data_IF_814925546732
#
_entry.id   IF_814925546732
#
_cell.length_a   1.000
_cell.length_b   1.000
_cell.length_c   1.000
_cell.angle_alpha   90.00
_cell.angle_beta   90.00
_cell.angle_gamma   90.00
#
_symmetry.space_group_name_H-M   'P 1'
#
loop_
_entity.id
_entity.type
_entity.pdbx_description
1 polymer ?
#
# COMPACT_ATOMS: atom_id res chain seq x y z
N UNK A 1 -5.93 19.11 54.75
CA UNK A 1 -4.67 19.95 54.03
C UNK A 1 -4.75 19.94 52.45
N UNK A 2 -4.77 20.82 51.76
CA UNK A 2 -4.76 21.60 50.37
C UNK A 2 -3.25 20.77 50.20
N UNK A 3 -3.35 19.73 49.44
CA UNK A 3 -2.29 19.30 48.62
C UNK A 3 -2.93 19.63 47.23
N UNK A 4 -1.74 19.88 46.20
CA UNK A 4 -1.21 20.22 44.96
C UNK A 4 -0.97 19.10 44.25
N UNK A 5 -1.70 18.13 43.59
CA UNK A 5 -1.99 16.67 42.91
C UNK A 5 -0.81 16.77 41.59
N UNK A 6 0.61 16.34 41.59
CA UNK A 6 1.44 16.73 39.98
C UNK A 6 1.35 15.07 39.41
N UNK A 7 1.42 15.50 38.50
CA UNK A 7 1.41 14.07 37.35
C UNK A 7 3.07 14.41 36.94
N UNK A 8 4.18 12.96 36.86
CA UNK A 8 5.35 13.53 36.71
C UNK A 8 4.97 13.15 35.00
N UNK A 9 5.73 14.24 33.99
CA UNK A 9 5.62 13.86 32.51
C UNK A 9 6.42 12.67 32.03
N UNK A 10 7.69 11.93 32.93
CA UNK A 10 8.73 11.06 32.31
C UNK A 10 8.29 9.46 32.81
N UNK A 11 7.53 9.55 33.75
CA UNK A 11 6.91 8.13 34.44
C UNK A 11 5.90 7.96 34.71
N UNK A 12 5.13 8.73 34.15
CA UNK A 12 3.51 8.87 34.66
C UNK A 12 2.95 8.84 36.24
N UNK A 13 3.21 8.60 36.88
CA UNK A 13 3.84 8.84 38.76
C UNK A 13 2.75 10.27 39.37
N UNK A 14 2.21 9.69 39.91
CA UNK A 14 0.51 10.80 40.63
C UNK A 14 1.76 10.96 42.38
N UNK A 15 1.35 12.37 42.44
CA UNK A 15 1.62 12.74 44.18
C UNK A 15 1.39 13.65 44.40
N UNK A 16 0.97 13.77 45.73
CA UNK A 16 0.93 14.97 46.26
C UNK A 16 1.46 16.07 46.68
N UNK A 17 1.72 16.96 46.62
CA UNK A 17 2.69 18.35 46.61
C UNK A 17 2.07 19.61 47.54
N UNK A 18 2.87 19.94 48.88
CA UNK A 18 2.31 21.13 49.79
C UNK A 18 2.13 22.18 49.04
N UNK A 19 1.30 23.50 49.21
CA UNK A 19 1.12 24.94 48.59
C UNK A 19 2.24 25.18 48.62
N UNK A 20 3.04 25.47 49.53
CA UNK A 20 4.67 25.90 49.34
C UNK A 20 5.42 25.55 48.76
N UNK A 21 5.39 24.91 47.73
CA UNK A 21 6.37 23.95 46.63
C UNK A 21 5.66 24.61 45.35
N UNK A 22 4.66 25.65 45.10
CA UNK A 22 3.96 26.10 43.93
C UNK A 22 4.89 26.84 43.42
N UNK A 23 5.14 26.67 41.94
CA UNK A 23 6.01 27.17 41.43
C UNK A 23 7.67 26.77 41.25
N UNK A 24 7.93 25.62 41.98
CA UNK A 24 9.37 25.16 42.35
C UNK A 24 9.05 23.80 41.23
N UNK A 25 10.75 23.25 41.04
CA UNK A 25 11.17 21.96 40.27
C UNK A 25 11.63 21.32 41.81
N UNK A 26 10.72 19.76 41.50
CA UNK A 26 11.15 19.29 42.38
C UNK A 26 11.26 17.55 41.90
N UNK A 27 12.14 16.87 42.23
CA UNK A 27 12.93 15.25 41.65
C UNK A 27 11.50 14.55 41.59
N UNK A 28 11.49 14.30 40.88
CA UNK A 28 9.97 12.70 40.72
C UNK A 28 10.84 11.66 42.32
N UNK A 29 9.79 11.47 42.71
CA UNK A 29 10.26 10.25 43.72
C UNK A 29 9.93 9.03 42.99
N UNK A 30 9.65 8.70 41.86
CA UNK A 30 10.06 7.70 41.34
C UNK A 30 10.47 7.59 40.51
N UNK A 31 11.03 8.72 39.72
CA UNK A 31 12.39 8.25 38.59
C UNK A 31 13.36 9.44 38.31
N UNK A 32 13.35 10.64 39.70
CA UNK A 32 13.88 11.48 39.89
C UNK A 32 14.52 12.63 39.01
N UNK A 33 13.59 12.76 37.52
CA UNK A 33 13.25 13.51 36.80
C UNK A 33 12.87 14.67 37.59
N UNK A 34 13.13 15.84 36.80
CA UNK A 34 12.64 17.25 37.40
C UNK A 34 11.38 17.30 36.67
N UNK A 35 10.04 18.02 38.18
CA UNK A 35 9.10 17.91 37.69
C UNK A 35 9.00 19.42 37.83
N UNK A 36 7.96 20.11 37.05
CA UNK A 36 7.22 21.53 37.66
C UNK A 36 6.00 21.78 38.22
N UNK A 37 5.93 22.71 39.23
CA UNK A 37 4.67 22.42 39.92
C UNK A 37 4.10 23.65 39.63
N UNK A 38 2.95 24.20 39.07
CA UNK A 38 2.25 24.85 38.91
C UNK A 38 2.21 26.07 40.19
N UNK A 39 2.28 27.19 39.83
CA UNK A 39 2.02 28.39 40.58
C UNK A 39 1.26 28.68 40.80
N UNK A 40 1.09 29.17 42.53
CA UNK A 40 -0.26 28.92 43.04
C UNK A 40 -1.13 30.20 42.34
N UNK A 41 -1.86 30.32 41.90
CA UNK A 41 -3.18 30.93 41.01
C UNK A 41 -2.86 31.55 39.63
N UNK A 42 -2.16 30.79 39.00
CA UNK A 42 -2.04 30.70 37.48
C UNK A 42 -3.52 29.81 37.74
N UNK A 43 -4.63 30.55 36.79
CA UNK A 43 -5.87 29.73 36.21
C UNK A 43 -5.33 28.55 35.60
N UNK A 44 -5.69 27.44 36.20
CA UNK A 44 -5.68 26.11 35.83
C UNK A 44 -5.19 26.53 33.93
N UNK A 45 -4.56 25.96 33.12
CA UNK A 45 -4.54 26.00 31.73
C UNK A 45 -5.74 25.96 31.12
N UNK A 46 -6.22 26.62 30.36
CA UNK A 46 -8.05 26.93 29.65
C UNK A 46 -7.94 25.29 29.09
N UNK A 47 -8.22 23.98 29.97
CA UNK A 47 -8.83 23.22 29.47
C UNK A 47 -9.03 23.39 27.91
N UNK A 48 -8.85 22.71 26.72
CA UNK A 48 -9.48 22.91 25.18
C UNK A 48 -10.99 22.43 25.93
N UNK A 49 -11.93 23.12 25.32
CA UNK A 49 -13.30 22.90 25.85
C UNK A 49 -13.25 21.74 25.40
N UNK A 50 -13.55 20.79 26.64
CA UNK A 50 -14.17 19.38 26.32
C UNK A 50 -15.36 19.55 25.31
N UNK A 51 -14.54 18.94 23.87
CA UNK A 51 -15.58 18.80 22.92
C UNK A 51 -16.88 17.71 23.46
N UNK A 52 -17.95 18.64 23.63
CA UNK A 52 -18.93 17.11 23.33
C UNK A 52 -18.73 16.54 22.47
N UNK A 53 -18.78 15.08 22.87
CA UNK A 53 -18.83 13.95 22.49
C UNK A 53 -19.92 13.92 21.10
N UNK A 54 -19.28 14.70 20.10
CA UNK A 54 -19.96 13.72 18.64
C UNK A 54 -19.95 11.91 19.17
N UNK A 55 -21.26 11.31 19.20
CA UNK A 55 -20.58 9.90 19.27
C UNK A 55 -19.99 9.00 18.09
N UNK A 56 -18.87 9.97 17.19
CA UNK A 56 -18.74 9.44 15.92
C UNK A 56 -17.33 10.21 16.08
N UNK A 57 -16.60 11.37 16.82
CA UNK A 57 -15.09 11.34 17.07
C UNK A 57 -13.85 10.33 16.81
N UNK A 58 -13.49 10.51 15.85
CA UNK A 58 -12.53 9.27 15.47
C UNK A 58 -11.09 9.45 16.11
N UNK A 59 -10.84 8.48 17.01
CA UNK A 59 -9.22 8.94 17.93
C UNK A 59 -8.17 9.18 17.40
N UNK A 60 -8.17 9.30 16.04
CA UNK A 60 -6.82 9.88 15.66
C UNK A 60 -6.85 10.69 14.61
N UNK A 61 -7.52 11.95 15.07
CA UNK A 61 -7.17 13.09 14.13
C UNK A 61 -6.31 13.88 14.64
N UNK A 62 -6.21 13.52 16.14
CA UNK A 62 -4.33 14.47 16.33
C UNK A 62 -3.27 14.35 16.05
N UNK A 63 -3.05 12.79 15.68
CA UNK A 63 -1.86 12.15 15.19
C UNK A 63 -1.16 12.53 13.83
N UNK A 64 -2.27 13.54 13.05
CA UNK A 64 -2.19 13.97 11.91
C UNK A 64 -1.21 14.97 11.31
N UNK A 65 -1.38 15.93 12.72
CA UNK A 65 -0.54 17.50 12.33
C UNK A 65 0.87 17.02 13.03
N UNK A 66 1.32 16.31 13.66
CA UNK A 66 2.24 15.78 14.12
C UNK A 66 3.25 15.65 13.09
N UNK A 67 2.38 14.35 11.88
CA UNK A 67 3.39 13.29 11.00
C UNK A 67 3.62 14.12 9.89
N UNK A 68 2.87 15.20 9.60
CA UNK A 68 2.79 16.75 8.55
C UNK A 68 4.25 17.53 8.29
N UNK A 69 5.20 17.40 9.57
CA UNK A 69 6.20 18.14 9.80
C UNK A 69 7.36 17.65 10.36
N UNK A 70 7.33 16.37 9.66
CA UNK A 70 8.49 15.11 9.74
C UNK A 70 8.91 14.70 8.42
N UNK A 71 9.21 15.41 7.29
CA UNK A 71 9.69 14.93 6.25
C UNK A 71 11.08 14.33 6.22
N UNK A 72 11.06 13.04 6.25
CA UNK A 72 12.21 12.24 6.14
C UNK A 72 13.17 12.20 5.33
N UNK A 73 14.32 12.55 5.09
CA UNK A 73 15.42 12.59 3.77
C UNK A 73 15.00 11.84 2.94
N UNK A 74 15.18 12.55 1.60
CA UNK A 74 14.84 11.99 0.58
C UNK A 74 15.83 11.00 0.38
N UNK A 75 15.57 9.52 0.07
CA UNK A 75 16.04 8.63 -0.34
C UNK A 75 16.83 8.44 -1.44
N UNK A 76 18.08 7.88 -1.85
CA UNK A 76 18.78 8.19 -2.65
C UNK A 76 18.39 7.00 -4.01
N UNK A 77 18.99 6.99 -5.41
CA UNK A 77 18.77 6.64 -6.34
C UNK A 77 18.08 5.54 -6.91
N UNK A 78 16.88 5.95 -7.33
CA UNK A 78 15.63 5.04 -8.36
C UNK A 78 16.27 4.93 -9.37
N UNK A 79 16.38 3.73 -9.45
CA UNK A 79 16.36 3.00 -11.39
C UNK A 79 14.72 3.11 -12.18
N UNK A 80 14.74 4.02 -13.12
CA UNK A 80 13.64 4.19 -14.05
C UNK A 80 13.06 3.16 -14.83
N UNK A 81 12.58 2.90 -15.30
CA UNK A 81 12.23 1.78 -16.11
C UNK A 81 10.88 3.00 -17.18
N UNK A 82 11.79 3.68 -17.96
CA UNK A 82 11.25 4.90 -18.58
C UNK A 82 11.72 6.21 -17.76
N UNK A 83 12.36 7.01 -18.80
CA UNK A 83 12.99 8.25 -17.84
C UNK A 83 11.64 9.21 -17.02
N UNK A 84 11.17 8.52 -16.77
CA UNK A 84 9.93 9.47 -16.19
C UNK A 84 9.09 9.68 -15.26
N UNK A 85 9.43 8.07 -14.83
CA UNK A 85 8.76 7.32 -13.61
C UNK A 85 9.10 6.56 -12.74
N UNK A 86 9.59 6.73 -11.13
CA UNK A 86 10.00 6.06 -10.29
C UNK A 86 8.66 5.86 -9.34
N UNK A 87 8.77 4.07 -8.70
CA UNK A 87 7.56 3.86 -7.94
C UNK A 87 8.03 4.76 -6.37
N UNK A 88 6.95 5.28 -5.97
CA UNK A 88 7.15 5.76 -4.59
C UNK A 88 7.62 5.08 -3.61
N UNK A 89 7.18 3.64 -3.56
CA UNK A 89 6.97 2.44 -2.60
C UNK A 89 7.60 1.21 -3.60
N UNK A 90 8.41 1.00 -3.83
CA UNK A 90 9.02 -0.19 -4.93
C UNK A 90 8.61 -1.60 -4.30
N UNK A 91 7.85 -2.68 -4.78
CA UNK A 91 7.75 -3.97 -4.13
C UNK A 91 9.16 -4.49 -3.87
N UNK A 92 10.39 -4.10 -4.31
CA UNK A 92 11.73 -4.92 -4.11
C UNK A 92 11.29 -6.85 -3.78
N UNK A 93 10.85 -7.33 -4.17
CA UNK A 93 10.33 -8.37 -3.79
C UNK A 93 11.10 -9.87 -4.87
N UNK A 94 11.36 -10.52 -5.16
CA UNK A 94 12.34 -11.76 -5.21
C UNK A 94 10.89 -12.49 -5.76
N UNK A 95 10.18 -12.60 -6.92
CA UNK A 95 9.21 -13.49 -6.97
C UNK A 95 10.03 -15.01 -7.20
N UNK A 96 8.66 -16.02 -6.45
CA UNK A 96 9.05 -17.18 -6.51
C UNK A 96 8.25 -17.96 -7.70
N UNK A 97 8.80 -17.73 -8.75
CA UNK A 97 8.30 -18.26 -9.71
C UNK A 97 7.43 -19.22 -10.43
N UNK A 98 7.81 -20.63 -9.54
CA UNK A 98 6.48 -21.66 -9.11
C UNK A 98 5.44 -21.54 -8.82
N UNK A 99 5.33 -20.49 -7.66
CA UNK A 99 3.93 -20.02 -6.80
C UNK A 99 3.51 -18.83 -8.38
N UNK A 100 3.87 -18.04 -8.75
CA UNK A 100 3.59 -17.20 -10.11
C UNK A 100 2.79 -18.53 -11.06
N UNK A 101 3.63 -19.38 -10.84
CA UNK A 101 2.80 -20.54 -12.03
C UNK A 101 1.58 -20.99 -11.84
N UNK A 102 1.60 -21.12 -10.44
CA UNK A 102 0.52 -22.01 -9.85
C UNK A 102 -1.14 -20.85 -10.21
N UNK A 103 -0.52 -19.60 -9.91
CA UNK A 103 -1.74 -18.73 -9.96
C UNK A 103 -2.30 -18.43 -11.25
N UNK A 104 -0.69 -17.83 -12.23
CA UNK A 104 -0.87 -17.87 -13.53
C UNK A 104 -0.45 -18.72 -14.32
N UNK A 105 -1.16 -19.94 -15.01
CA UNK A 105 -0.15 -21.14 -15.44
C UNK A 105 -0.25 -20.77 -17.46
N UNK A 106 -1.68 -20.08 -17.44
CA UNK A 106 -1.91 -20.14 -19.05
C UNK A 106 -0.83 -19.31 -20.04
N UNK A 107 -0.10 -18.35 -19.77
CA UNK A 107 0.47 -17.82 -20.52
C UNK A 107 2.35 -18.61 -20.46
N UNK A 108 3.08 -18.93 -19.34
CA UNK A 108 3.89 -19.68 -19.18
C UNK A 108 3.71 -21.04 -19.96
N UNK A 109 2.65 -21.54 -19.73
CA UNK A 109 2.60 -23.10 -20.86
C UNK A 109 2.16 -22.91 -22.03
N UNK A 110 1.45 -22.00 -22.44
CA UNK A 110 1.60 -21.39 -24.26
C UNK A 110 2.79 -21.42 -24.61
N UNK A 111 4.21 -20.21 -23.44
CA UNK A 111 5.03 -20.18 -23.98
C UNK A 111 6.46 -21.75 -24.03
N UNK A 112 6.09 -22.84 -22.83
CA UNK A 112 6.77 -23.68 -22.92
C UNK A 112 6.28 -24.70 -24.12
N UNK A 113 4.74 -25.01 -24.05
CA UNK A 113 4.57 -25.35 -25.26
C UNK A 113 5.26 -25.35 -26.63
N UNK A 114 4.56 -24.04 -26.99
CA UNK A 114 5.23 -23.61 -28.16
C UNK A 114 6.88 -24.16 -28.14
N UNK A 115 7.39 -23.23 -27.31
CA UNK A 115 9.11 -24.00 -27.40
C UNK A 115 9.10 -25.05 -27.90
N UNK A 116 8.70 -25.93 -27.21
CA UNK A 116 8.75 -27.55 -26.95
C UNK A 116 8.42 -28.25 -28.31
N UNK A 117 7.11 -27.69 -29.20
CA UNK A 117 6.77 -28.21 -30.17
C UNK A 117 7.88 -27.65 -31.57
N UNK A 118 8.64 -26.01 -31.09
CA UNK A 118 9.95 -25.89 -32.09
C UNK A 118 10.70 -26.13 -32.21
N UNK A 119 11.02 -27.38 -31.14
CA UNK A 119 12.25 -28.04 -30.94
C UNK A 119 12.40 -29.31 -31.47
N UNK A 120 10.81 -30.38 -31.51
CA UNK A 120 10.44 -31.43 -31.83
C UNK A 120 10.52 -31.33 -33.41
N UNK A 121 9.91 -30.39 -34.10
CA UNK A 121 9.66 -30.30 -35.43
C UNK A 121 11.14 -29.70 -35.93
N UNK A 122 12.17 -28.76 -35.22
CA UNK A 122 13.41 -28.91 -35.86
C UNK A 122 14.47 -29.98 -35.65
N UNK A 123 13.98 -30.73 -35.11
CA UNK A 123 14.80 -32.14 -35.14
C UNK A 123 14.36 -33.11 -35.87
N UNK A 124 12.77 -33.61 -35.86
CA UNK A 124 12.09 -34.17 -37.12
C UNK A 124 11.63 -33.63 -38.83
N UNK A 125 11.64 -32.26 -38.68
CA UNK A 125 11.53 -31.84 -39.92
C UNK A 125 12.44 -30.82 -40.78
N UNK A 126 12.96 -29.97 -40.34
CA UNK A 126 13.80 -28.99 -40.70
C UNK A 126 14.91 -28.18 -39.93
N UNK A 127 15.90 -27.93 -40.10
CA UNK A 127 17.04 -27.82 -39.30
C UNK A 127 16.43 -26.02 -39.06
N UNK A 128 16.10 -25.07 -40.04
CA UNK A 128 16.14 -24.06 -39.88
C UNK A 128 14.67 -23.49 -39.00
N UNK A 129 13.74 -24.04 -38.26
CA UNK A 129 13.00 -24.38 -37.63
C UNK A 129 13.64 -23.85 -35.97
N UNK A 130 14.83 -24.31 -35.76
CA UNK A 130 15.76 -23.63 -34.30
C UNK A 130 15.66 -22.36 -34.80
N UNK A 131 15.57 -21.24 -35.58
CA UNK A 131 15.91 -19.82 -35.72
C UNK A 131 14.07 -19.78 -34.52
N UNK A 132 12.88 -20.58 -35.37
CA UNK A 132 11.62 -20.57 -34.48
C UNK A 132 11.67 -20.76 -33.04
N UNK A 133 12.54 -21.70 -32.11
CA UNK A 133 12.88 -22.36 -31.49
C UNK A 133 13.56 -21.47 -30.37
N UNK A 134 14.66 -20.50 -30.55
CA UNK A 134 14.98 -19.59 -30.44
C UNK A 134 14.16 -18.44 -30.11
N UNK A 135 13.48 -17.74 -31.29
CA UNK A 135 12.74 -16.26 -30.23
C UNK A 135 11.68 -17.26 -29.68
N UNK A 136 10.87 -18.43 -29.63
CA UNK A 136 10.49 -18.95 -28.50
C UNK A 136 10.87 -18.57 -27.42
N UNK A 137 12.46 -19.50 -27.24
CA UNK A 137 13.03 -19.07 -26.07
C UNK A 137 13.45 -17.77 -25.51
N UNK A 138 13.29 -16.78 -26.27
CA UNK A 138 13.39 -15.39 -25.87
C UNK A 138 12.33 -15.13 -25.44
N UNK A 139 10.83 -15.27 -26.26
CA UNK A 139 9.82 -14.62 -25.80
C UNK A 139 9.23 -15.58 -24.40
N UNK A 140 9.59 -16.79 -24.31
CA UNK A 140 9.24 -17.27 -22.67
C UNK A 140 10.44 -16.38 -21.58
N UNK A 141 11.50 -16.55 -22.27
CA UNK A 141 12.84 -15.49 -21.20
C UNK A 141 12.45 -14.06 -20.40
N UNK A 142 11.81 -13.17 -21.81
CA UNK A 142 11.21 -11.73 -21.62
C UNK A 142 10.26 -11.63 -20.71
N UNK A 143 9.27 -12.82 -20.75
CA UNK A 143 8.19 -13.23 -19.95
C UNK A 143 8.63 -13.05 -18.39
N UNK A 144 9.56 -14.10 -17.90
CA UNK A 144 9.62 -14.57 -16.94
C UNK A 144 10.51 -13.42 -16.66
N UNK A 145 11.45 -12.30 -17.21
CA UNK A 145 12.02 -11.13 -16.90
C UNK A 145 11.08 -10.26 -16.53
N UNK A 146 9.51 -10.24 -17.34
CA UNK A 146 8.77 -8.96 -17.09
C UNK A 146 8.49 -9.21 -15.52
N UNK A 147 7.92 -10.45 -15.03
CA UNK A 147 7.46 -11.11 -13.59
C UNK A 147 8.52 -10.31 -13.27
N UNK A 148 9.83 -10.82 -13.11
CA UNK A 148 10.83 -10.27 -12.30
C UNK A 148 10.55 -8.82 -12.08
N UNK A 149 11.08 -8.14 -12.91
CA UNK A 149 10.77 -6.47 -13.22
C UNK A 149 9.56 -6.00 -12.41
N UNK A 150 8.34 -7.01 -12.56
CA UNK A 150 6.73 -6.30 -11.82
C UNK A 150 7.01 -6.08 -10.60
N UNK A 151 7.72 -6.86 -9.45
CA UNK A 151 7.65 -7.18 -8.26
C UNK A 151 9.05 -6.45 -7.70
N UNK A 152 9.73 -6.10 -8.65
CA UNK A 152 11.22 -5.83 -8.19
C UNK A 152 10.97 -4.24 -8.02
N UNK A 153 10.12 -3.86 -9.02
CA UNK A 153 9.73 -2.36 -9.35
C UNK A 153 9.24 -1.49 -9.26
N UNK A 154 7.83 -2.78 -9.47
CA UNK A 154 6.70 -1.83 -9.43
C UNK A 154 6.22 -1.28 -7.86
N UNK A 155 5.08 -0.52 -7.66
CA UNK A 155 4.52 -0.11 -6.73
C UNK A 155 3.53 -0.71 -5.90
N UNK A 156 4.33 -0.56 -4.86
CA UNK A 156 3.50 -1.57 -3.52
C UNK A 156 1.74 -0.48 -3.62
N UNK A 157 1.01 -0.76 -3.41
CA UNK A 157 -0.45 -0.52 -3.27
C UNK A 157 -1.31 -1.16 -2.09
N UNK A 158 -1.83 -0.43 -1.46
CA UNK A 158 -2.93 -0.80 -0.24
C UNK A 158 -3.89 -1.49 -0.91
N UNK A 159 -4.35 -2.69 -0.69
CA UNK A 159 -5.55 -3.15 -0.94
C UNK A 159 -6.78 -4.13 -0.38
N UNK A 160 -7.49 -4.11 -0.55
CA UNK A 160 -8.85 -5.09 0.46
C UNK A 160 -9.48 -5.68 -0.51
N UNK A 161 -10.27 -6.64 0.13
CA UNK A 161 -10.98 -7.97 -0.37
C UNK A 161 -12.58 -6.98 -0.02
N UNK A 162 -13.24 -6.99 -1.33
CA UNK A 162 -14.32 -6.50 -1.16
C UNK A 162 -15.44 -7.25 -1.70
N UNK A 163 -15.07 -8.89 -2.00
CA UNK A 163 -17.03 -9.46 -2.40
C UNK A 163 -15.74 -11.28 -2.27
N UNK A 164 -16.68 -12.09 -2.21
CA UNK A 164 -16.34 -13.42 -2.00
C UNK A 164 -16.86 -14.23 -3.22
N UNK A 165 -17.92 -13.50 -3.56
CA UNK A 165 -18.50 -14.14 -4.94
C UNK A 165 -19.09 -13.37 -5.63
N UNK A 166 -18.08 -13.30 -7.12
CA UNK A 166 -17.25 -13.95 -7.33
C UNK A 166 -15.85 -13.17 -6.24
N UNK A 167 -14.66 -13.44 -5.97
CA UNK A 167 -13.76 -12.40 -5.40
C UNK A 167 -13.28 -11.64 -6.03
N UNK A 168 -13.35 -10.41 -5.20
CA UNK A 168 -13.07 -9.11 -5.75
C UNK A 168 -12.19 -8.46 -4.78
N UNK A 169 -11.53 -8.06 -5.25
CA UNK A 169 -9.95 -7.59 -4.88
C UNK A 169 -10.13 -6.02 -5.25
N UNK A 170 -9.86 -5.07 -4.43
CA UNK A 170 -9.63 -3.44 -4.73
C UNK A 170 -8.13 -2.68 -4.23
N UNK A 171 -7.31 -2.41 -5.01
CA UNK A 171 -6.22 -1.43 -4.45
C UNK A 171 -6.62 -0.25 -4.97
N UNK A 172 -6.11 0.63 -4.22
CA UNK A 172 -6.36 2.31 -4.18
C UNK A 172 -4.37 2.65 -4.70
N UNK A 173 -4.62 4.06 -5.87
CA UNK A 173 -3.28 4.44 -6.44
C UNK A 173 -3.64 5.71 -7.08
N UNK A 174 -2.80 6.63 -7.03
CA UNK A 174 -2.97 7.94 -7.82
C UNK A 174 -2.18 7.60 -9.01
N UNK A 175 -2.95 7.74 -10.24
CA UNK A 175 -2.76 8.36 -11.43
C UNK A 175 -2.02 9.00 -12.22
N UNK A 176 -1.78 10.15 -10.98
CA UNK A 176 -0.78 11.57 -11.54
C UNK A 176 0.37 11.13 -12.40
N UNK A 177 0.62 11.81 -13.20
CA UNK A 177 2.05 11.73 -14.26
C UNK A 177 2.70 13.15 -14.41
N UNK A 178 1.57 14.62 -13.82
CA UNK A 178 1.95 15.62 -13.50
C UNK A 178 1.07 16.47 -12.60
N UNK A 179 0.65 17.24 -13.48
CA UNK A 179 -0.43 18.52 -12.66
C UNK A 179 -1.43 17.08 -12.46
N UNK A 180 -2.75 17.73 -11.78
CA UNK A 180 -3.66 17.25 -11.19
C UNK A 180 -3.79 16.68 -10.01
N UNK A 181 -5.12 15.79 -10.17
CA UNK A 181 -4.67 14.96 -9.04
C UNK A 181 -6.09 14.03 -9.65
N UNK A 182 -5.37 12.54 -9.55
CA UNK A 182 -6.11 11.50 -10.94
C UNK A 182 -6.04 10.44 -9.75
N UNK A 183 -6.76 10.59 -8.50
CA UNK A 183 -6.90 9.13 -7.47
C UNK A 183 -8.03 8.27 -8.26
N UNK A 184 -7.71 6.44 -8.08
CA UNK A 184 -7.93 5.67 -8.60
C UNK A 184 -8.21 4.25 -7.66
N UNK A 185 -9.43 3.79 -7.94
CA UNK A 185 -9.70 2.17 -7.70
C UNK A 185 -9.67 1.38 -8.46
N UNK A 186 -8.27 0.48 -8.70
CA UNK A 186 -8.85 -0.71 -9.60
C UNK A 186 -9.05 -1.90 -8.54
N UNK A 187 -10.35 -2.70 -9.49
CA UNK A 187 -10.74 -3.37 -8.75
C UNK A 187 -10.57 -4.83 -9.80
N UNK A 188 -10.20 -6.17 -9.02
CA UNK A 188 -9.81 -7.18 -9.99
C UNK A 188 -10.30 -8.69 -9.64
N UNK A 189 -10.41 -9.14 -10.21
CA UNK A 189 -11.22 -10.97 -10.08
C UNK A 189 -9.83 -11.87 -9.36
N UNK A 190 -9.55 -12.15 -8.67
CA UNK A 190 -8.71 -12.84 -8.02
C UNK A 190 -9.08 -14.14 -6.92
N UNK A 191 -9.05 -15.26 -7.39
CA UNK A 191 -9.36 -16.12 -6.13
C UNK A 191 -8.30 -16.40 -5.14
N UNK A 192 -8.29 -16.65 -3.55
CA UNK A 192 -7.32 -16.99 -2.91
C UNK A 192 -7.84 -18.17 -2.06
N UNK A 193 -7.23 -19.20 -1.97
CA UNK A 193 -8.25 -19.88 -0.57
C UNK A 193 -7.30 -19.63 0.29
N UNK A 194 -5.83 -18.81 0.82
CA UNK A 194 -5.56 -18.60 1.66
C UNK A 194 -4.88 -16.97 1.57
N UNK A 195 -4.97 -16.06 2.37
CA UNK A 195 -4.60 -14.50 2.42
C UNK A 195 -3.52 -14.45 3.63
N UNK A 196 -2.44 -14.93 3.61
CA UNK A 196 -1.40 -14.12 4.79
C UNK A 196 -1.66 -15.79 5.52
N UNK A 197 -1.99 -17.08 5.03
CA UNK A 197 -2.16 -17.68 5.89
C UNK A 197 -3.70 -17.83 6.68
N UNK A 198 -4.54 -17.13 6.19
CA UNK A 198 -5.79 -17.23 6.72
C UNK A 198 -6.77 -17.05 5.66
N UNK A 199 -7.86 -17.96 6.05
CA UNK A 199 -9.23 -17.72 5.23
C UNK A 199 -9.88 -16.38 4.65
N UNK A 200 -9.59 -15.72 3.47
CA UNK A 200 -9.89 -14.76 3.17
C UNK A 200 -11.74 -14.06 3.55
N UNK A 201 -11.40 -13.10 3.69
CA UNK A 201 -13.12 -12.31 4.55
C UNK A 201 -12.96 -10.82 4.26
N UNK A 202 -14.34 -10.61 3.59
CA UNK A 202 -14.39 -8.90 3.11
C UNK A 202 -14.16 -8.14 4.53
N UNK A 203 -13.05 -6.92 3.75
CA UNK A 203 -12.37 -5.78 4.32
C UNK A 203 -11.23 -6.98 4.77
N UNK A 204 -10.17 -7.75 4.68
CA UNK A 204 -9.40 -8.57 5.02
C UNK A 204 -7.88 -7.50 3.60
N UNK A 205 -7.53 -6.98 4.20
CA UNK A 205 -6.40 -6.09 4.26
C UNK A 205 -5.40 -7.05 3.46
N UNK A 206 -4.48 -6.67 2.00
CA UNK A 206 -3.39 -7.12 1.41
C UNK A 206 -2.62 -6.36 0.88
N UNK A 207 -1.24 -6.38 0.17
CA UNK A 207 -0.69 -5.47 -0.64
C UNK A 207 -0.87 -6.22 -1.95
N UNK A 208 -0.94 -5.45 -2.72
CA UNK A 208 -0.61 -5.47 -4.52
C UNK A 208 0.81 -5.06 -4.85
N UNK A 209 1.29 -5.40 -5.89
CA UNK A 209 2.34 -4.66 -6.39
C UNK A 209 2.18 -4.20 -7.99
N UNK A 210 2.30 -2.85 -8.78
CA UNK A 210 1.22 -2.35 -9.89
C UNK A 210 2.48 -2.22 -10.65
N UNK A 211 2.59 -2.11 -12.29
CA UNK A 211 2.90 -1.12 -13.10
C UNK A 211 1.99 -0.43 -13.53
N UNK A 212 2.31 0.83 -13.90
CA UNK A 212 1.23 1.47 -14.88
C UNK A 212 1.89 1.58 -16.62
N UNK A 213 0.93 2.14 -17.19
CA UNK A 213 0.81 1.99 -18.63
C UNK A 213 0.20 3.50 -19.14
N UNK A 214 1.03 3.69 -20.07
CA UNK A 214 0.88 5.22 -20.58
C UNK A 214 0.45 4.47 -22.56
N UNK A 215 -0.28 4.81 -23.01
CA UNK A 215 -0.44 4.68 -24.34
C UNK A 215 -0.16 6.02 -25.03
N UNK A 216 -0.68 7.69 -24.60
CA UNK A 216 -0.19 8.38 -24.94
C UNK A 216 0.60 9.39 -24.04
N UNK A 217 1.30 10.66 -24.53
CA UNK A 217 2.28 11.54 -24.06
C UNK A 217 0.81 12.63 -23.75
N UNK A 218 -0.06 12.38 -24.17
CA UNK A 218 -0.95 13.29 -24.06
C UNK A 218 -1.64 13.95 -22.89
N UNK A 219 -2.04 12.64 -22.10
CA UNK A 219 -2.69 12.35 -20.95
C UNK A 219 -2.27 13.04 -19.71
N UNK A 220 -2.50 13.69 -18.79
CA UNK A 220 -1.75 13.93 -17.28
C UNK A 220 -1.97 12.66 -16.62
N UNK A 221 -2.71 11.39 -16.86
CA UNK A 221 -2.15 10.66 -16.19
C UNK A 221 -1.93 9.40 -16.76
N UNK A 222 -1.63 8.33 -15.75
CA UNK A 222 -1.87 7.00 -16.60
C UNK A 222 -2.97 6.37 -16.80
N UNK A 223 -2.77 5.75 -17.82
CA UNK A 223 -4.22 5.13 -18.49
C UNK A 223 -4.56 3.81 -17.83
N UNK A 224 -3.74 3.18 -17.19
CA UNK A 224 -3.84 1.65 -16.75
C UNK A 224 -3.03 1.45 -15.68
N UNK A 225 -3.52 0.76 -15.09
CA UNK A 225 -3.08 0.15 -13.65
C UNK A 225 -3.37 -1.80 -13.22
N UNK A 226 -1.77 -2.35 -13.36
CA UNK A 226 -2.14 -3.89 -13.25
C UNK A 226 -1.24 -4.06 -11.39
N UNK A 227 -2.57 -4.02 -10.85
CA UNK A 227 -2.08 -4.45 -9.56
C UNK A 227 -1.95 -6.17 -9.30
N UNK A 228 -0.95 -6.56 -9.19
CA UNK A 228 -0.82 -8.02 -8.57
C UNK A 228 -0.89 -8.27 -6.96
N UNK A 229 -1.56 -9.14 -6.44
CA UNK A 229 -1.69 -9.08 -5.24
C UNK A 229 0.01 -10.41 -4.62
N UNK A 230 0.33 -9.74 -3.81
CA UNK A 230 2.05 -10.27 -3.31
C UNK A 230 2.03 -11.81 -3.22
N UNK A 231 0.69 -12.45 -2.86
CA UNK A 231 0.29 -13.33 -2.53
C UNK A 231 0.67 -14.79 -3.23
N UNK A 232 0.34 -14.09 -4.81
CA UNK A 232 0.85 -14.87 -6.20
C UNK A 232 2.14 -14.89 -6.77
N UNK A 233 3.54 -14.29 -5.59
CA UNK A 233 4.73 -14.56 -5.93
C UNK A 233 5.33 -14.98 -4.83
N UNK A 234 4.74 -14.92 -3.46
CA UNK A 234 5.59 -15.01 -2.37
C UNK A 234 4.33 -15.41 -1.07
N UNK A 235 4.56 -16.22 0.06
CA UNK A 235 4.40 -16.98 1.31
C UNK A 235 5.55 -16.70 2.23
N UNK A 236 6.59 -15.49 1.86
CA UNK A 236 7.53 -15.70 2.87
C UNK A 236 6.80 -14.58 3.55
N UNK A 237 6.18 -14.81 5.40
CA UNK A 237 5.42 -13.68 6.35
C UNK A 237 6.52 -12.28 6.08
N UNK A 238 8.05 -12.75 6.33
CA UNK A 238 8.70 -11.84 6.71
C UNK A 238 8.18 -10.16 5.35
N UNK A 239 8.06 -11.09 4.34
CA UNK A 239 8.04 -10.21 2.81
C UNK A 239 6.97 -9.82 2.79
N UNK A 240 5.77 -9.69 3.15
CA UNK A 240 4.52 -9.76 3.80
C UNK A 240 4.23 -8.21 5.01
N UNK A 241 4.92 -8.87 6.35
CA UNK A 241 4.97 -7.69 7.39
C UNK A 241 5.90 -6.84 7.29
N UNK A 242 7.03 -6.51 6.31
CA UNK A 242 7.64 -5.62 5.46
C UNK A 242 6.87 -4.70 4.70
N UNK A 243 6.27 -5.44 3.73
CA UNK A 243 5.68 -4.56 2.72
C UNK A 243 4.02 -3.96 3.69
N UNK A 244 3.56 -4.66 4.22
CA UNK A 244 2.45 -4.06 4.65
C UNK A 244 3.05 -3.11 6.11
N UNK A 245 3.86 -2.95 6.68
CA UNK A 245 4.13 -1.51 7.27
C UNK A 245 4.67 -0.44 6.68
N UNK A 246 5.35 -0.76 5.25
CA UNK A 246 4.99 0.67 4.43
C UNK A 246 3.71 1.19 4.06
N UNK A 247 2.75 0.56 4.45
CA UNK A 247 1.43 0.98 4.31
C UNK A 247 0.81 1.56 5.66
N UNK A 248 0.33 2.93 6.13
CA UNK A 248 0.15 3.93 6.86
C UNK A 248 -1.57 3.17 7.11
N UNK A 249 -2.42 3.38 8.64
CA UNK A 249 -3.92 3.07 8.33
C UNK A 249 -4.25 4.18 7.78
N UNK A 250 -4.33 5.22 7.41
CA UNK A 250 -4.60 6.29 6.58
C UNK A 250 -4.79 5.85 5.01
N UNK A 251 -3.61 4.95 4.49
CA UNK A 251 -3.90 4.87 3.45
C UNK A 251 -4.76 3.81 2.79
N UNK A 252 -5.26 2.73 4.07
CA UNK A 252 -6.55 1.69 3.88
C UNK A 252 -7.85 2.66 4.15
N UNK A 253 -7.62 3.53 4.99
CA UNK A 253 -9.05 4.48 5.54
C UNK A 253 -9.06 5.18 4.06
N UNK A 254 -8.73 6.05 3.56
CA UNK A 254 -8.81 6.59 2.42
C UNK A 254 -9.42 5.37 0.90
N UNK A 255 -8.61 3.87 0.90
CA UNK A 255 -9.30 3.37 0.28
C UNK A 255 -10.71 3.12 0.85
N UNK A 256 -11.16 2.79 1.52
CA UNK A 256 -12.33 2.45 2.77
C UNK A 256 -13.29 3.62 2.01
N UNK A 257 -12.86 4.71 2.16
CA UNK A 257 -13.90 6.20 1.80
C UNK A 257 -13.85 6.10 0.27
N UNK A 258 -12.86 6.04 -0.23
CA UNK A 258 -13.36 5.93 -2.34
C UNK A 258 -14.11 4.56 -2.61
N UNK A 259 -14.21 3.15 -1.92
CA UNK A 259 -15.10 2.09 -1.71
C UNK A 259 -16.32 2.81 -1.68
N UNK A 260 -16.69 3.87 -1.56
CA UNK A 260 -18.27 4.15 -0.92
C UNK A 260 -18.93 4.29 -2.10
N UNK A 261 -18.19 4.93 -3.17
CA UNK A 261 -18.07 5.18 -4.63
C UNK A 261 -18.51 4.15 -5.86
N UNK A 262 -17.39 3.36 -5.60
CA UNK A 262 -16.93 2.11 -6.45
C UNK A 262 -18.09 0.78 -6.66
N UNK A 263 -18.70 0.78 -7.62
CA UNK A 263 -18.93 -0.23 -7.80
C UNK A 263 -18.37 -1.75 -7.66
N UNK A 264 -19.05 -2.50 -7.26
CA UNK A 264 -18.34 -4.43 -7.02
C UNK A 264 -18.40 -5.01 -7.91
N UNK A 265 -17.96 -4.48 -8.89
CA UNK A 265 -17.64 -5.01 -10.33
C UNK A 265 -15.91 -4.95 -10.61
N UNK A 266 -15.23 -5.44 -11.48
CA UNK A 266 -14.09 -5.61 -11.70
C UNK A 266 -13.77 -4.33 -13.15
N UNK A 267 -12.57 -3.13 -12.54
CA UNK A 267 -12.59 -2.52 -13.28
C UNK A 267 -11.64 -1.32 -12.93
N UNK A 268 -11.22 -0.10 -13.94
CA UNK A 268 -10.39 1.06 -13.10
C UNK A 268 -11.28 2.35 -12.71
N UNK A 269 -11.57 2.40 -11.77
CA UNK A 269 -12.22 3.61 -11.27
C UNK A 269 -11.80 4.92 -11.16
N UNK A 270 -12.17 6.01 -11.65
CA UNK A 270 -11.28 7.61 -11.14
C UNK A 270 -11.98 7.96 -9.96
N UNK A 271 -12.06 8.52 -9.25
CA UNK A 271 -12.04 8.82 -7.85
C UNK A 271 -12.70 10.90 -8.42
N UNK A 272 -13.78 10.64 -8.47
CA UNK A 272 -14.07 12.58 -8.24
C UNK A 272 -13.88 13.31 -7.35
N UNK A 273 -13.41 14.51 -7.54
CA UNK A 273 -13.71 15.45 -6.21
C UNK A 273 -14.66 15.10 -5.38
N UNK A 274 -16.16 15.09 -5.49
CA UNK A 274 -17.22 14.78 -5.18
C UNK A 274 -17.27 13.41 -4.32
N UNK A 275 -16.21 13.07 -4.53
CA UNK A 275 -16.15 11.08 -4.00
C UNK A 275 -16.95 10.06 -4.68
N UNK A 276 -17.86 10.66 -5.80
CA UNK A 276 -18.11 9.81 -6.93
C UNK A 276 -16.96 8.89 -7.88
N UNK A 277 -17.28 7.54 -8.28
CA UNK A 277 -16.79 7.12 -8.97
C UNK A 277 -16.87 6.77 -10.26
N UNK A 278 -16.10 6.55 -11.39
CA UNK A 278 -16.63 7.06 -12.93
C UNK A 278 -15.58 5.73 -13.69
N UNK A 279 -16.25 4.66 -13.97
CA UNK A 279 -15.25 3.70 -14.61
C UNK A 279 -14.56 4.26 -16.01
N UNK A 280 -13.14 4.21 -15.76
CA UNK A 280 -12.67 4.24 -17.17
C UNK A 280 -13.16 3.24 -18.16
N UNK A 281 -13.55 3.29 -19.42
CA UNK A 281 -13.38 2.59 -20.35
C UNK A 281 -11.93 2.76 -21.49
N UNK A 282 -11.27 1.64 -21.16
CA UNK A 282 -10.15 1.75 -21.95
C UNK A 282 -10.51 1.47 -23.37
N UNK A 283 -10.58 2.52 -24.47
CA UNK A 283 -10.54 1.98 -25.66
C UNK A 283 -9.87 1.59 -26.42
N UNK A 284 -10.04 0.23 -26.63
CA UNK A 284 -8.72 -1.31 -27.32
C UNK A 284 -9.29 -0.20 -28.48
N UNK A 285 -7.55 0.46 -29.23
CA UNK A 285 -7.60 1.38 -30.27
C UNK A 285 -6.70 0.50 -31.39
#
# INVERSE_FOLDING_TARGET
>A
MNQIEVTCAACGGRFGCPPHFAGQQLPCPNCQSAIQIPAAGQPAPIRPASQTADPFTDPFADAFHDAVNSTPPLRESSFSIGEYATASNPGKIKPDLYRWFTFYPTWPIVWIVALVLSVIFAFAWHWSLWIVAALMAAMNWHYWHRVVVHFQYGNALPGVVISLEPMLIAFSTDMTTGVGSFPAVRVIKKRFDELGGQTPKVGTRLIGVALYARSSSSVQHWEDVDPVPIECVTDDPKVHARLMSTMTEQDFQELFTWLRGVPRKAGLYFIQPDGSAKEYQFVES
#
